data_IF_705607706746
#
_entry.id   IF_705607706746
#
_cell.length_a   1.000
_cell.length_b   1.000
_cell.length_c   1.000
_cell.angle_alpha   90.00
_cell.angle_beta   90.00
_cell.angle_gamma   90.00
#
_symmetry.space_group_name_H-M   'P 1'
#
loop_
_entity.id
_entity.type
_entity.pdbx_description
1 polymer ?
#
# COMPACT_ATOMS: atom_id res chain seq x y z
N UNK A 1 -3.11 -0.16 -31.79
CA UNK A 1 -4.02 -0.87 -32.09
C UNK A 1 -5.01 -1.11 -30.66
N UNK A 2 -6.58 -0.90 -31.06
CA UNK A 2 -7.44 -1.34 -29.83
C UNK A 2 -8.29 -1.81 -30.17
N UNK A 3 -8.83 -3.86 -29.65
CA UNK A 3 -9.36 -4.43 -30.05
C UNK A 3 -10.90 -4.75 -29.17
N UNK A 4 -12.12 -4.67 -29.86
CA UNK A 4 -13.30 -4.83 -29.16
C UNK A 4 -13.32 -5.63 -27.79
N UNK A 5 -13.66 -5.27 -26.83
CA UNK A 5 -13.99 -6.16 -25.54
C UNK A 5 -12.07 -6.63 -25.10
N UNK A 6 -11.39 -5.67 -25.47
CA UNK A 6 -9.91 -6.04 -24.89
C UNK A 6 -9.17 -5.04 -24.31
N UNK A 7 -9.09 -5.38 -22.60
CA UNK A 7 -8.31 -3.74 -22.17
C UNK A 7 -6.41 -4.14 -21.95
N UNK A 8 -6.02 -3.18 -22.52
CA UNK A 8 -3.89 -3.58 -22.59
C UNK A 8 -4.13 -2.58 -21.48
N UNK A 9 -2.88 -3.33 -20.04
CA UNK A 9 -2.28 -2.97 -19.61
C UNK A 9 -1.26 -2.37 -19.43
N UNK A 10 -0.95 -1.72 -19.57
CA UNK A 10 1.14 -0.94 -19.49
C UNK A 10 1.65 -1.62 -18.47
N UNK A 11 2.69 -2.59 -18.79
CA UNK A 11 3.67 -2.82 -17.45
C UNK A 11 4.93 -2.61 -17.94
N UNK A 12 4.89 -1.54 -18.78
CA UNK A 12 6.42 -0.81 -18.78
C UNK A 12 6.79 -0.13 -17.20
N UNK A 13 8.43 -0.36 -16.85
CA UNK A 13 9.13 -0.02 -15.90
C UNK A 13 8.58 1.56 -15.51
N UNK A 14 8.12 2.76 -16.20
CA UNK A 14 8.29 4.25 -16.35
C UNK A 14 6.65 4.51 -16.97
N UNK A 15 5.71 5.19 -16.57
CA UNK A 15 5.19 5.82 -17.66
C UNK A 15 5.20 7.29 -17.46
N UNK A 16 5.55 8.02 -18.59
CA UNK A 16 6.68 8.72 -18.46
C UNK A 16 7.74 8.98 -17.58
N UNK A 17 7.52 9.88 -16.90
CA UNK A 17 8.84 10.18 -15.96
C UNK A 17 8.56 9.73 -14.73
N UNK A 18 7.33 8.93 -14.65
CA UNK A 18 7.13 8.25 -13.18
C UNK A 18 7.48 6.87 -13.42
N UNK A 19 7.60 6.55 -11.98
CA UNK A 19 7.87 4.31 -11.75
C UNK A 19 6.52 4.25 -12.25
N UNK A 20 6.42 3.01 -12.67
CA UNK A 20 5.31 2.22 -12.72
C UNK A 20 4.74 1.25 -11.53
N UNK A 21 3.45 1.72 -11.05
CA UNK A 21 2.84 0.93 -10.24
C UNK A 21 2.37 -0.03 -10.50
N UNK A 22 2.07 -0.77 -11.67
CA UNK A 22 1.56 -1.85 -12.18
C UNK A 22 2.68 -2.41 -13.33
N UNK A 23 3.33 -3.77 -12.75
CA UNK A 23 4.70 -3.97 -13.06
C UNK A 23 4.63 -5.96 -13.46
N UNK A 24 5.60 -6.48 -13.93
CA UNK A 24 5.55 -7.61 -14.19
C UNK A 24 6.60 -8.18 -12.66
N UNK A 25 6.27 -9.23 -12.19
CA UNK A 25 7.38 -9.74 -11.11
C UNK A 25 8.44 -9.71 -11.99
N UNK A 26 8.60 -10.41 -12.66
CA UNK A 26 10.39 -10.92 -13.67
C UNK A 26 10.21 -9.93 -14.49
N UNK A 27 9.37 -8.19 -14.31
CA UNK A 27 10.04 -7.29 -15.41
C UNK A 27 9.48 -7.88 -16.56
N UNK A 28 9.27 -8.56 -17.68
CA UNK A 28 8.43 -9.15 -18.51
C UNK A 28 8.09 -10.40 -18.93
N UNK A 29 7.58 -10.75 -17.63
CA UNK A 29 6.90 -11.64 -17.36
C UNK A 29 6.45 -12.88 -16.38
N UNK A 30 5.16 -13.23 -15.54
CA UNK A 30 4.68 -13.58 -14.42
C UNK A 30 3.64 -12.77 -14.10
N UNK A 31 3.20 -13.13 -13.02
CA UNK A 31 2.33 -12.27 -12.28
C UNK A 31 2.38 -11.06 -12.18
N UNK A 32 1.10 -9.71 -12.56
CA UNK A 32 1.43 -8.73 -12.03
C UNK A 32 1.26 -8.48 -10.63
N UNK A 33 2.28 -7.41 -10.90
CA UNK A 33 2.52 -6.41 -9.48
C UNK A 33 2.21 -5.55 -9.10
N UNK A 34 1.79 -5.48 -7.80
CA UNK A 34 1.06 -3.73 -7.53
C UNK A 34 1.57 -2.65 -6.61
N UNK A 35 2.02 -1.47 -6.88
CA UNK A 35 2.69 -0.55 -5.98
C UNK A 35 4.21 -0.77 -5.60
N UNK A 36 4.53 -1.80 -6.29
CA UNK A 36 6.32 -1.98 -5.31
C UNK A 36 7.54 -1.26 -5.40
N UNK A 37 6.68 0.05 -5.84
CA UNK A 37 7.64 1.29 -5.65
C UNK A 37 7.54 1.70 -4.15
N UNK A 38 6.60 1.16 -3.39
CA UNK A 38 6.57 1.72 -2.29
C UNK A 38 6.58 0.72 -0.93
N UNK A 39 8.28 0.67 -0.67
CA UNK A 39 8.28 -0.12 0.24
C UNK A 39 7.28 -0.38 1.52
N UNK A 40 7.05 -1.65 1.71
CA UNK A 40 6.42 -2.17 2.72
C UNK A 40 7.19 -1.68 4.14
N UNK A 41 6.78 -0.89 5.00
CA UNK A 41 7.29 -0.42 6.33
C UNK A 41 6.07 -1.57 7.77
N UNK A 42 6.91 -2.14 8.25
CA UNK A 42 6.01 -2.70 9.36
C UNK A 42 7.08 -1.98 10.88
N UNK A 43 6.46 -1.55 11.78
CA UNK A 43 7.35 -1.21 13.03
C UNK A 43 6.32 -1.71 14.13
N UNK A 44 6.61 -1.71 15.43
CA UNK A 44 6.20 -2.34 16.60
C UNK A 44 5.17 -1.43 16.77
N UNK A 45 4.69 -0.44 16.59
CA UNK A 45 3.64 0.10 16.53
C UNK A 45 2.14 -0.33 15.64
N UNK A 46 2.61 -1.63 14.58
CA UNK A 46 1.93 -2.07 13.92
C UNK A 46 1.23 -2.91 14.49
N UNK A 47 1.61 -3.61 15.16
CA UNK A 47 1.14 -5.25 16.44
C UNK A 47 -0.02 -5.02 16.92
N UNK A 48 -0.53 -3.85 17.36
CA UNK A 48 -1.69 -3.07 17.79
C UNK A 48 -2.36 -2.00 17.01
N UNK A 49 -3.55 -1.95 16.96
CA UNK A 49 -4.17 -1.04 15.96
C UNK A 49 -4.24 0.29 17.18
N UNK A 50 -4.52 1.86 17.30
CA UNK A 50 -4.60 2.82 17.81
C UNK A 50 -5.98 2.42 18.39
N UNK A 51 -5.84 3.37 19.78
CA UNK A 51 -7.38 2.94 20.63
C UNK A 51 -8.08 4.27 20.14
N UNK A 52 -9.13 4.52 19.82
CA UNK A 52 -10.23 5.55 19.37
C UNK A 52 -10.21 6.89 20.32
N UNK A 53 -9.80 7.99 20.07
CA UNK A 53 -9.85 8.94 20.94
C UNK A 53 -10.56 9.46 21.70
N UNK A 54 -11.96 9.11 21.08
CA UNK A 54 -13.27 9.18 22.25
C UNK A 54 -13.18 8.47 23.51
N UNK A 55 -12.70 7.02 23.28
CA UNK A 55 -12.79 5.93 24.33
C UNK A 55 -11.55 6.74 25.31
N UNK A 56 -10.23 7.18 24.87
CA UNK A 56 -9.36 7.85 26.00
C UNK A 56 -9.96 9.32 26.74
N UNK A 57 -10.49 9.63 25.99
CA UNK A 57 -11.49 10.85 26.61
C UNK A 57 -12.34 10.38 27.61
N UNK A 58 -13.35 9.37 27.61
CA UNK A 58 -14.03 8.94 28.03
C UNK A 58 -13.73 8.13 29.29
N UNK A 59 -12.85 7.62 29.42
CA UNK A 59 -11.88 6.66 30.76
C UNK A 59 -10.40 7.51 30.56
N UNK A 60 -10.01 8.26 31.23
CA UNK A 60 -8.63 8.88 31.35
C UNK A 60 -7.73 8.09 32.04
N UNK A 61 -8.21 6.81 32.48
CA UNK A 61 -7.48 6.16 33.02
C UNK A 61 -6.67 4.89 31.85
N UNK A 62 -7.52 4.78 30.91
CA UNK A 62 -7.21 4.14 29.75
C UNK A 62 -5.92 4.96 28.93
N UNK A 63 -5.02 4.53 28.44
CA UNK A 63 -3.70 5.31 27.58
C UNK A 63 -3.95 4.60 26.44
N UNK A 64 -2.74 4.82 25.30
CA UNK A 64 -2.50 4.90 23.66
C UNK A 64 -2.19 3.45 24.26
N UNK A 65 -1.97 2.71 23.34
CA UNK A 65 -1.21 1.66 22.55
C UNK A 65 0.08 2.59 22.62
N UNK A 66 1.33 1.49 22.66
CA UNK A 66 2.98 1.87 21.87
C UNK A 66 2.97 2.43 20.85
N UNK A 67 3.48 3.57 20.40
CA UNK A 67 3.77 4.07 18.75
C UNK A 67 2.66 4.88 18.33
N UNK A 68 1.69 4.78 18.49
CA UNK A 68 0.19 5.27 18.12
C UNK A 68 -0.17 6.42 19.15
N UNK A 69 0.64 7.20 20.36
CA UNK A 69 0.51 8.33 20.90
C UNK A 69 0.37 9.41 20.10
#
# INVERSE_FOLDING_TARGET
PTVPGVTYVDVSARIGNAVNSQTLKNGTSGELIWMKEIPREWTDRNYLYPIPMNDIQRNPNLTQNPGWQ
#
